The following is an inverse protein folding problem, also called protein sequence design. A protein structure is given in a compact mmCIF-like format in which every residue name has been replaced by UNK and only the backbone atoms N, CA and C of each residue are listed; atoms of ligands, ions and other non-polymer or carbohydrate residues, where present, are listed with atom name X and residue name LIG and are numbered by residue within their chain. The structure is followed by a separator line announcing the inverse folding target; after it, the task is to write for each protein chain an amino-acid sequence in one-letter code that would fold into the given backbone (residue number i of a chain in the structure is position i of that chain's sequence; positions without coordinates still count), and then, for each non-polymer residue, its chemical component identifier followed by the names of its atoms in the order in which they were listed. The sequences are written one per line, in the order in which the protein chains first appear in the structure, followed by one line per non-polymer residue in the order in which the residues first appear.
data_IF_319239034228
#
_entry.id   IF_319239034228
#
_cell.length_a   1.000
_cell.length_b   1.000
_cell.length_c   1.000
_cell.angle_alpha   90.00
_cell.angle_beta   90.00
_cell.angle_gamma   90.00
#
_symmetry.space_group_name_H-M   'P 1'
#
loop_
_entity.id
_entity.type
_entity.pdbx_description
1 polymer ?
#
# COMPACT_ATOMS: atom_id res chain seq x y z
N UNK A 1 -1.99 3.97 9.03
CA UNK A 1 -1.08 3.61 7.57
C UNK A 1 0.08 4.82 6.48
N UNK A 2 0.66 4.28 6.00
CA UNK A 2 2.13 5.61 5.59
C UNK A 2 1.60 4.93 3.81
N UNK A 3 1.14 5.96 3.09
CA UNK A 3 1.15 6.27 1.33
C UNK A 3 -0.62 5.43 1.43
N UNK A 4 -1.14 6.58 2.12
CA UNK A 4 -2.60 6.54 2.43
C UNK A 4 -3.60 6.23 0.90
N UNK A 5 -3.18 6.68 0.19
CA UNK A 5 -3.49 7.83 -1.08
C UNK A 5 -4.70 8.56 -0.60
N UNK A 6 -5.89 7.72 -1.25
CA UNK A 6 -7.32 8.42 -1.16
C UNK A 6 -8.06 7.46 0.17
N UNK A 7 -6.97 7.51 1.14
CA UNK A 7 -7.93 6.96 2.32
C UNK A 7 -9.01 5.92 2.30
N UNK A 8 -8.82 5.30 0.99
CA UNK A 8 -10.15 3.57 1.12
C UNK A 8 -9.56 2.79 2.15
N UNK A 9 -8.45 2.56 2.12
CA UNK A 9 -7.94 1.40 2.91
C UNK A 9 -8.03 1.91 4.49
N UNK A 10 -7.45 3.24 5.29
CA UNK A 10 -7.93 4.01 6.34
C UNK A 10 -8.91 4.02 6.77
N UNK A 11 -10.25 4.06 6.42
CA UNK A 11 -11.24 4.67 6.36
C UNK A 11 -12.04 3.03 6.52
N UNK A 12 -11.59 2.14 5.70
CA UNK A 12 -12.37 0.55 5.60
C UNK A 12 -12.02 0.05 6.82
N UNK A 13 -9.96 0.28 7.53
CA UNK A 13 -9.28 -0.60 8.63
C UNK A 13 -10.61 0.25 9.87
N UNK A 14 -10.38 1.90 9.94
CA UNK A 14 -10.96 2.72 11.27
C UNK A 14 -12.72 1.93 11.01
N UNK A 15 -12.86 2.16 10.15
CA UNK A 15 -14.51 1.34 11.01
C UNK A 15 -14.70 -0.19 11.29
N UNK A 16 -14.37 -0.86 10.74
CA UNK A 16 -14.52 -2.37 10.84
C UNK A 16 -13.85 -2.78 11.63
N UNK A 17 -12.59 -2.80 12.03
CA UNK A 17 -11.27 -3.01 12.62
C UNK A 17 -11.28 -1.85 13.97
N UNK A 18 -12.16 -0.99 13.86
CA UNK A 18 -11.94 0.07 15.22
C UNK A 18 -10.81 -0.06 16.02
N UNK A 19 -9.63 0.30 15.50
CA UNK A 19 -8.57 0.72 16.44
C UNK A 19 -9.13 2.03 17.33
N UNK A 20 -8.51 2.19 18.17
CA UNK A 20 -8.37 3.20 19.24
C UNK A 20 -8.36 4.41 18.47
N UNK A 21 -7.15 4.53 17.56
CA UNK A 21 -6.81 5.81 16.62
C UNK A 21 -6.69 5.38 15.55
N UNK A 22 -6.49 5.90 13.93
CA UNK A 22 -6.26 5.31 12.77
C UNK A 22 -5.45 6.19 12.15
N UNK A 23 -4.45 6.42 11.83
CA UNK A 23 -3.80 7.52 10.96
C UNK A 23 -3.27 7.02 9.87
N UNK A 24 -4.06 7.86 8.79
CA UNK A 24 -3.30 7.45 7.19
C UNK A 24 -2.13 8.90 6.43
N UNK A 25 -1.48 8.54 6.54
CA UNK A 25 -0.11 9.87 5.82
C UNK A 25 -0.46 9.20 4.64
N UNK A 26 -0.19 10.42 3.92
CA UNK A 26 0.80 10.52 2.13
C UNK A 26 1.40 11.79 2.22
N UNK A 27 2.06 12.07 1.21
CA UNK A 27 2.80 12.96 0.29
C UNK A 27 2.55 13.64 -0.22
N UNK A 28 1.06 13.59 -0.76
CA UNK A 28 0.10 14.16 -1.73
C UNK A 28 -0.81 14.54 -0.41
N UNK A 29 -0.44 16.13 -0.94
CA UNK A 29 -1.18 17.47 -0.52
C UNK A 29 -2.63 17.04 -0.60
N UNK A 30 -2.91 17.07 -2.06
CA UNK A 30 -4.44 16.88 -2.36
C UNK A 30 -5.19 15.91 -1.94
N UNK A 31 -4.32 14.86 -2.23
CA UNK A 31 -5.04 13.59 -1.45
C UNK A 31 -5.75 13.74 -0.14
N UNK A 32 -4.77 13.80 0.49
CA UNK A 32 -5.17 14.74 1.94
C UNK A 32 -6.03 15.82 2.27
N UNK A 33 -6.40 16.40 1.63
CA UNK A 33 -7.34 17.51 1.32
C UNK A 33 -8.60 16.59 0.97
N UNK A 34 -8.57 15.18 0.12
CA UNK A 34 -9.63 15.09 -0.36
C UNK A 34 -10.47 14.13 0.64
N UNK A 35 -9.39 13.26 1.53
CA UNK A 35 -9.65 12.37 2.75
C UNK A 35 -10.04 13.19 3.85
N UNK A 36 -9.52 14.00 4.11
CA UNK A 36 -9.95 14.78 5.10
C UNK A 36 -11.71 15.48 4.98
N UNK A 37 -11.55 15.94 3.50
CA UNK A 37 -13.52 15.99 3.34
C UNK A 37 -14.37 15.47 3.43
N UNK A 38 -13.73 13.72 3.01
CA UNK A 38 -14.44 12.87 2.48
C UNK A 38 -14.83 12.12 3.73
N UNK A 39 -13.81 11.64 4.38
CA UNK A 39 -13.90 10.82 5.80
C UNK A 39 -14.24 11.22 6.59
N UNK A 40 -15.39 11.10 7.43
CA UNK A 40 -15.63 11.59 8.68
C UNK A 40 -16.07 10.20 9.63
N UNK A 41 -14.78 9.47 10.14
CA UNK A 41 -15.23 8.22 10.76
C UNK A 41 -14.31 9.08 11.82
N UNK A 42 -14.59 9.06 13.41
CA UNK A 42 -14.19 9.00 14.56
C UNK A 42 -12.75 9.20 14.98
N UNK A 43 -12.54 8.02 14.87
CA UNK A 43 -11.06 7.48 14.79
C UNK A 43 -10.35 7.73 13.97
N UNK A 44 -10.00 8.38 13.03
CA UNK A 44 -9.67 8.55 11.67
C UNK A 44 -9.05 9.90 11.60
N UNK A 45 -7.74 9.89 11.44
CA UNK A 45 -6.70 10.83 10.48
C UNK A 45 -6.57 10.90 9.80
N UNK A 46 -6.37 12.27 9.19
CA UNK A 46 -5.73 12.34 7.76
C UNK A 46 -4.48 13.25 8.04
N UNK A 47 -2.85 12.95 7.94
CA UNK A 47 -2.12 14.17 7.58
C UNK A 47 -0.98 13.70 6.31
N UNK A 48 -0.85 15.49 5.93
CA UNK A 48 0.45 15.23 5.23
C UNK A 48 2.10 14.45 5.94
N UNK A 49 2.34 14.03 5.00
CA UNK A 49 3.88 13.40 5.74
C UNK A 49 4.72 13.06 4.47
N UNK A 50 5.85 12.62 4.84
CA UNK A 50 6.96 12.05 3.90
C UNK A 50 7.09 10.42 4.66
N UNK A 51 7.22 9.53 4.02
CA UNK A 51 7.07 8.30 4.60
C UNK A 51 8.98 7.71 4.67
N UNK A 52 9.71 9.09 4.45
CA UNK A 52 11.53 8.64 4.76
C UNK A 52 11.74 9.97 5.86
N UNK A 53 10.70 10.42 6.55
CA UNK A 53 10.60 11.38 7.77
C UNK A 53 9.21 10.91 8.37
N UNK A 54 8.84 10.55 9.08
CA UNK A 54 7.38 10.52 9.51
C UNK A 54 7.40 10.76 10.93
N UNK A 55 6.23 12.18 11.06
CA UNK A 55 6.21 13.44 11.68
C UNK A 55 5.57 12.65 12.95
N UNK A 56 5.93 11.61 13.93
CA UNK A 56 5.49 10.76 14.86
C UNK A 56 6.80 10.64 15.81
N UNK A 57 6.54 11.23 16.96
CA UNK A 57 8.05 10.39 17.85
C UNK A 57 8.32 8.93 17.35
N UNK A 58 9.14 8.70 18.53
CA UNK A 58 9.57 7.27 18.39
C UNK A 58 8.68 6.17 18.96
N UNK A 59 8.35 4.93 18.95
CA UNK A 59 7.47 4.05 20.52
C UNK A 59 6.06 4.75 19.97
N UNK A 60 5.26 5.00 18.87
CA UNK A 60 4.23 5.50 18.86
C UNK A 60 3.33 4.73 18.46
N UNK A 61 3.14 4.09 17.80
CA UNK A 61 2.64 2.78 17.13
C UNK A 61 2.63 1.66 17.51
N UNK A 62 1.54 1.02 17.59
CA UNK A 62 1.36 -0.60 17.76
C UNK A 62 1.18 -1.33 16.55
N UNK A 63 0.38 -0.82 15.44
CA UNK A 63 0.71 -1.44 14.22
C UNK A 63 1.12 -0.39 12.69
N UNK A 64 1.66 -0.40 12.30
CA UNK A 64 1.79 0.45 10.87
C UNK A 64 1.92 -0.54 9.76
N UNK A 65 0.74 0.38 8.87
CA UNK A 65 0.42 -0.47 7.31
C UNK A 65 1.66 0.40 6.13
N UNK A 66 1.40 -0.52 5.42
CA UNK A 66 2.02 -0.07 3.80
C UNK A 66 1.28 -0.82 2.53
N UNK A 67 0.81 -0.64 1.73
CA UNK A 67 0.18 -0.88 1.19
C UNK A 67 -0.10 -0.62 0.21
N UNK A 68 0.58 -1.17 -1.38
CA UNK A 68 0.65 -0.42 -2.51
C UNK A 68 1.26 0.72 -2.84
N UNK A 69 2.76 0.93 -1.97
CA UNK A 69 2.85 2.64 -2.16
C UNK A 69 4.53 3.11 -1.98
N UNK A 70 4.96 1.58 -1.98
CA UNK A 70 6.18 2.09 -1.07
C UNK A 70 7.71 1.50 -2.81
N UNK A 71 6.90 1.24 -3.98
CA UNK A 71 7.36 0.94 -5.03
C UNK A 71 7.61 2.37 -5.75
N UNK A 72 7.27 3.50 -5.14
CA UNK A 72 7.40 5.15 -5.60
C UNK A 72 8.70 5.42 -4.62
N UNK A 73 9.24 4.45 -3.58
CA UNK A 73 9.77 5.37 -2.59
C UNK A 73 11.68 5.48 -3.20
N UNK A 74 11.88 6.48 -2.86
CA UNK A 74 13.56 6.61 -3.79
C UNK A 74 14.52 6.07 -2.59
N UNK A 75 13.97 6.08 -1.54
CA UNK A 75 15.06 5.62 -0.14
C UNK A 75 13.93 4.60 0.97
N UNK A 76 13.90 2.80 -0.04
CA UNK A 76 13.34 2.69 0.75
C UNK A 76 13.87 1.89 2.27
N UNK A 77 15.15 1.89 2.33
CA UNK A 77 15.81 1.31 3.38
C UNK A 77 16.02 2.37 4.61
N UNK A 78 15.58 4.03 4.02
CA UNK A 78 15.33 5.22 4.72
C UNK A 78 13.72 5.02 5.56
N UNK A 79 13.09 4.89 4.81
CA UNK A 79 11.53 4.51 4.54
C UNK A 79 11.77 2.97 6.02
N UNK A 80 12.11 1.76 5.87
CA UNK A 80 12.54 0.91 6.95
C UNK A 80 12.90 1.41 8.04
N UNK A 81 13.79 2.27 8.36
CA UNK A 81 14.33 2.56 9.77
C UNK A 81 12.96 3.23 10.46
N UNK A 82 12.41 4.58 9.69
CA UNK A 82 11.42 5.04 10.32
C UNK A 82 9.97 4.21 10.57
N UNK A 83 10.22 3.14 10.00
CA UNK A 83 8.70 2.12 10.45
C UNK A 83 9.44 1.79 11.99
N UNK A 84 10.78 1.54 12.01
CA UNK A 84 11.08 0.79 13.07
C UNK A 84 10.73 1.72 14.35
N UNK A 85 11.71 3.23 14.17
CA UNK A 85 11.52 4.01 14.50
C UNK A 85 10.40 4.74 15.31
N UNK A 86 9.22 4.53 14.48
CA UNK A 86 7.93 4.44 15.04
C UNK A 86 6.79 3.42 15.80
N UNK A 87 7.42 2.40 15.30
CA UNK A 87 6.86 1.45 15.76
C UNK A 87 7.19 0.86 17.56
N UNK A 88 6.50 0.93 18.17
CA UNK A 88 6.45 0.44 20.24
C UNK A 88 7.42 -0.85 19.59
N UNK A 89 7.93 -1.28 20.87
CA UNK A 89 8.80 -2.62 21.15
C UNK A 89 7.89 -3.66 20.73
N UNK A 90 7.31 -4.73 20.33
CA UNK A 90 7.02 -5.98 20.04
C UNK A 90 5.85 -5.41 19.00
N UNK A 91 5.77 -3.99 18.65
CA UNK A 91 4.72 -3.22 17.39
C UNK A 91 4.72 -4.10 16.19
N UNK A 92 4.12 -4.09 14.99
CA UNK A 92 3.84 -5.45 13.79
C UNK A 92 4.23 -4.14 12.67
N UNK A 93 5.05 -4.14 11.74
CA UNK A 93 4.55 -3.55 10.51
C UNK A 93 3.98 -4.82 9.56
N UNK A 94 2.79 -4.49 8.79
CA UNK A 94 2.34 -4.83 7.82
C UNK A 94 2.51 -4.53 6.48
N UNK A 95 3.14 -5.31 5.56
CA UNK A 95 3.63 -4.42 4.48
C UNK A 95 2.98 -5.40 2.77
N UNK A 96 2.63 -4.95 2.13
CA UNK A 96 1.73 -5.49 0.96
C UNK A 96 2.01 -4.87 -0.45
N UNK A 97 3.38 -5.25 -1.22
CA UNK A 97 3.58 -4.42 -2.47
C UNK A 97 4.04 -5.31 -3.63
N UNK A 98 4.02 -4.91 -4.29
CA UNK A 98 4.67 -5.90 -5.71
C UNK A 98 5.83 -5.14 -6.33
N UNK A 99 6.65 -5.97 -6.85
CA UNK A 99 7.91 -5.47 -7.68
C UNK A 99 7.84 -6.50 -8.76
N UNK A 100 8.64 -5.96 -9.58
CA UNK A 100 9.09 -6.87 -11.24
C UNK A 100 10.27 -7.85 -11.15
N UNK A 101 10.45 -8.45 -11.25
CA UNK A 101 11.39 -9.94 -11.21
C UNK A 101 12.86 -9.30 -10.94
N UNK A 102 13.38 -8.41 -11.59
CA UNK A 102 14.34 -7.76 -11.13
C UNK A 102 14.49 -6.97 -9.29
N UNK A 103 13.81 -6.60 -9.29
CA UNK A 103 13.54 -5.42 -7.88
C UNK A 103 12.89 -6.20 -6.89
N UNK A 104 12.07 -7.40 -6.94
CA UNK A 104 12.05 -8.17 -5.88
C UNK A 104 12.69 -8.73 -4.95
N UNK A 105 13.67 -9.27 -5.52
CA UNK A 105 15.46 -10.01 -4.71
C UNK A 105 15.57 -8.82 -3.33
N UNK A 106 15.61 -7.75 -4.16
CA UNK A 106 16.35 -6.51 -3.58
C UNK A 106 15.10 -6.08 -2.31
N UNK A 107 13.86 -5.67 -2.63
CA UNK A 107 13.03 -6.06 -1.75
C UNK A 107 12.56 -6.56 -0.42
N UNK A 108 12.95 -8.09 -0.65
CA UNK A 108 12.99 -9.38 0.48
C UNK A 108 14.37 -9.18 0.83
N UNK A 109 15.44 -8.68 0.46
CA UNK A 109 16.59 -8.39 1.26
C UNK A 109 16.82 -7.03 2.02
N UNK A 110 16.10 -6.10 1.47
CA UNK A 110 16.04 -5.10 2.38
C UNK A 110 14.93 -5.31 3.72
N UNK A 111 13.86 -5.97 3.20
CA UNK A 111 12.87 -6.02 4.40
C UNK A 111 13.44 -7.15 5.61
N UNK A 112 14.15 -8.49 5.28
CA UNK A 112 14.88 -9.26 5.92
C UNK A 112 15.82 -8.49 6.45
N UNK A 113 16.61 -7.64 6.57
CA UNK A 113 17.91 -6.80 6.54
C UNK A 113 17.44 -5.70 7.48
N UNK A 114 16.22 -5.60 7.61
CA UNK A 114 15.67 -4.04 8.34
C UNK A 114 15.55 -4.17 9.89
N UNK A 115 16.33 -5.05 10.28
CA UNK A 115 16.15 -5.22 11.99
C UNK A 115 15.16 -5.67 12.44
N UNK A 116 13.75 -5.81 11.86
CA UNK A 116 12.76 -6.53 12.04
C UNK A 116 12.82 -7.93 12.33
N UNK A 117 11.84 -8.66 12.88
CA UNK A 117 11.84 -10.36 12.92
C UNK A 117 10.66 -10.35 12.12
N UNK A 118 10.96 -11.24 10.57
CA UNK A 118 10.10 -11.40 10.08
C UNK A 118 9.17 -12.21 10.40
N UNK A 119 8.15 -12.56 10.82
CA UNK A 119 7.12 -13.61 10.78
C UNK A 119 6.34 -13.82 10.11
N UNK A 120 5.71 -13.63 9.04
CA UNK A 120 5.49 -14.03 7.87
C UNK A 120 5.67 -13.40 6.59
N UNK A 121 5.86 -14.36 5.48
CA UNK A 121 6.22 -14.01 4.11
C UNK A 121 5.67 -14.79 2.83
N UNK A 122 4.51 -13.92 2.17
CA UNK A 122 3.88 -14.98 1.00
C UNK A 122 3.69 -14.61 0.15
N UNK A 123 4.38 -15.34 -1.10
CA UNK A 123 3.54 -14.63 -2.49
C UNK A 123 2.57 -14.66 -2.82
N UNK A 124 1.39 -13.83 -3.23
CA UNK A 124 -0.05 -13.81 -3.24
C UNK A 124 -0.05 -12.79 -4.98
N UNK A 125 0.88 -13.34 -5.99
CA UNK A 125 0.83 -12.98 -7.41
C UNK A 125 -0.12 -13.89 -7.39
N UNK A 126 -0.50 -14.91 -7.48
CA UNK A 126 -1.68 -15.86 -7.96
C UNK A 126 -3.22 -15.79 -8.20
N UNK A 127 -2.73 -14.83 -6.07
CA UNK A 127 -4.53 -14.20 -5.51
C UNK A 127 -4.59 -13.05 -6.41
N UNK A 128 -3.72 -12.35 -6.32
CA UNK A 128 -4.21 -10.88 -6.86
C UNK A 128 -4.35 -11.22 -8.42
N UNK A 129 -3.72 -12.03 -9.00
CA UNK A 129 -4.40 -12.79 -10.36
C UNK A 129 -5.40 -12.79 -11.11
N UNK A 130 -5.60 -13.43 -10.08
CA UNK A 130 -7.10 -14.41 -9.85
C UNK A 130 -8.24 -13.09 -9.34
N UNK A 131 -7.99 -12.03 -8.51
CA UNK A 131 -8.76 -10.83 -7.78
C UNK A 131 -8.76 -10.46 -9.33
N UNK A 132 -7.95 -9.92 -10.14
CA UNK A 132 -7.65 -9.03 -11.28
C UNK A 132 -8.78 -9.94 -12.35
N UNK A 133 -8.92 -11.00 -12.68
CA UNK A 133 -10.08 -11.66 -13.56
C UNK A 133 -11.61 -11.65 -13.06
N UNK A 134 -11.53 -11.46 -11.32
CA UNK A 134 -12.70 -11.55 -11.06
C UNK A 134 -13.54 -9.91 -11.30
N UNK A 135 -12.85 -9.23 -10.91
CA UNK A 135 -12.70 -7.77 -10.39
C UNK A 135 -12.92 -7.03 -12.36
N UNK A 136 -12.62 -7.33 -13.17
CA UNK A 136 -12.23 -7.14 -14.56
C UNK A 136 -13.74 -5.95 -15.15
N UNK A 137 -14.96 -6.95 -15.04
CA UNK A 137 -16.12 -6.56 -15.80
C UNK A 137 -16.60 -5.31 -15.13
N UNK A 138 -16.29 -4.88 -13.58
CA UNK A 138 -16.36 -3.58 -12.70
C UNK A 138 -15.44 -2.82 -13.16
N UNK A 139 -14.32 -2.80 -13.51
CA UNK A 139 -13.35 -1.93 -14.28
C UNK A 139 -13.75 -1.31 -14.99
N UNK A 140 -13.96 -2.46 -16.05
CA UNK A 140 -13.93 -1.87 -17.24
C UNK A 140 -15.55 -0.69 -17.60
N UNK A 141 -16.58 -1.08 -16.77
CA UNK A 141 -17.74 -0.51 -16.10
C UNK A 141 -17.10 1.48 -15.69
N UNK A 142 -16.26 1.02 -14.40
CA UNK A 142 -15.92 2.22 -14.38
C UNK A 142 -15.14 3.05 -14.94
N UNK A 143 -14.23 2.53 -15.52
CA UNK A 143 -13.88 3.37 -16.98
C UNK A 143 -14.60 3.71 -18.03
N UNK A 144 -15.62 2.94 -18.61
CA UNK A 144 -16.36 3.93 -19.68
C UNK A 144 -17.52 4.75 -18.33
N UNK A 145 -17.75 4.75 -17.25
CA UNK A 145 -18.70 5.71 -16.97
C UNK A 145 -17.86 6.72 -16.65
N UNK A 146 -16.84 7.00 -15.89
CA UNK A 146 -15.97 7.81 -15.08
C UNK A 146 -15.00 8.80 -16.29
N UNK A 147 -14.61 7.88 -17.38
CA UNK A 147 -13.44 8.41 -18.14
C UNK A 147 -13.68 8.90 -19.63
N UNK A 148 -13.37 10.05 -19.65
CA UNK A 148 -13.79 10.29 -21.50
C UNK A 148 -13.19 9.70 -22.18
N UNK A 149 -14.02 9.40 -23.82
CA UNK A 149 -13.56 8.20 -24.48
C UNK A 149 -11.97 8.37 -24.97
N UNK A 150 -11.64 9.40 -25.08
CA UNK A 150 -10.12 9.27 -25.51
C UNK A 150 -9.13 9.06 -24.55
N UNK A 151 -9.67 9.03 -22.96
CA UNK A 151 -8.59 8.28 -22.34
C UNK A 151 -9.37 7.07 -21.86
N UNK A 152 -9.72 6.09 -22.52
CA UNK A 152 -10.76 4.95 -22.04
C UNK A 152 -9.35 3.89 -22.57
N UNK A 153 -8.56 4.43 -23.40
CA UNK A 153 -7.42 3.36 -23.97
C UNK A 153 -6.29 3.29 -22.55
N UNK A 154 -6.15 4.47 -22.29
CA UNK A 154 -4.95 4.58 -20.91
C UNK A 154 -5.74 4.12 -19.32
N UNK A 155 -7.07 4.44 -19.26
CA UNK A 155 -7.44 4.29 -18.24
C UNK A 155 -7.63 2.14 -18.15
N UNK A 156 -7.90 1.53 -19.08
CA UNK A 156 -7.42 -0.07 -19.89
C UNK A 156 -6.63 -0.20 -19.03
N UNK A 157 -5.11 0.05 -19.37
CA UNK A 157 -3.84 0.34 -19.09
C UNK A 157 -3.53 0.30 -18.01
N UNK A 158 -4.29 1.44 -16.81
CA UNK A 158 -3.54 1.76 -16.12
C UNK A 158 -4.64 0.63 -14.93
N UNK A 159 -5.55 0.30 -14.84
CA UNK A 159 -6.09 0.11 -13.81
C UNK A 159 -6.05 -2.06 -14.40
N UNK A 160 -5.45 -2.38 -14.60
CA UNK A 160 -4.97 -3.48 -15.09
C UNK A 160 -6.41 -4.59 -15.18
N UNK A 161 -6.92 -4.23 -16.25
CA UNK A 161 -7.91 -5.07 -17.02
C UNK A 161 -7.16 -5.97 -17.91
N UNK A 162 -7.98 -7.50 -18.49
CA UNK A 162 -7.66 -8.39 -19.15
C UNK A 162 -6.62 -7.68 -20.16
N UNK A 163 -5.80 -8.35 -20.92
CA UNK A 163 -4.78 -7.93 -21.50
C UNK A 163 -3.90 -6.79 -21.81
N UNK A 164 -4.33 -6.18 -20.74
CA UNK A 164 -3.19 -4.99 -20.41
C UNK A 164 -1.94 -5.18 -20.00
N UNK A 165 -0.88 -4.34 -19.96
CA UNK A 165 0.52 -4.78 -19.76
C UNK A 165 0.97 -5.40 -18.17
N UNK A 166 -0.44 -4.30 -17.55
CA UNK A 166 -0.39 -4.70 -16.05
C UNK A 166 -0.76 -6.15 -15.73
N UNK A 167 -2.12 -6.10 -16.32
CA UNK A 167 -2.55 -7.50 -16.15
C UNK A 167 -1.63 -8.70 -16.39
N UNK A 168 -1.50 -8.73 -17.89
CA UNK A 168 -0.22 -9.28 -18.38
C UNK A 168 0.99 -10.09 -17.96
N UNK A 169 1.55 -9.01 -17.36
CA UNK A 169 2.85 -9.10 -15.82
C UNK A 169 2.46 -9.46 -14.61
N UNK A 170 1.65 -9.98 -14.71
CA UNK A 170 1.24 -10.74 -13.02
C UNK A 170 0.75 -12.35 -13.77
N UNK A 171 -0.18 -12.36 -14.84
CA UNK A 171 -0.01 -13.93 -15.33
C UNK A 171 1.25 -13.99 -16.29
N UNK A 172 2.07 -13.52 -16.58
CA UNK A 172 3.81 -14.20 -16.96
C UNK A 172 4.64 -14.29 -15.81
N UNK A 173 4.28 -13.85 -14.94
CA UNK A 173 5.19 -13.54 -13.35
C UNK A 173 6.38 -12.65 -13.78
N UNK A 174 6.20 -11.72 -14.30
CA UNK A 174 7.33 -10.70 -14.70
C UNK A 174 7.21 -9.86 -13.71
N UNK A 175 5.76 -9.87 -12.83
CA UNK A 175 5.41 -8.90 -11.57
C UNK A 175 4.85 -10.21 -10.51
N UNK A 176 5.79 -9.72 -9.02
CA UNK A 176 4.95 -10.46 -7.91
C UNK A 176 4.58 -9.81 -6.90
N UNK A 177 3.72 -10.13 -6.06
CA UNK A 177 3.16 -9.35 -5.28
C UNK A 177 3.24 -10.16 -3.57
N UNK A 178 3.91 -9.70 -2.92
CA UNK A 178 4.08 -10.33 -1.70
C UNK A 178 3.52 -9.64 -0.65
N UNK A 179 3.18 -10.27 0.28
CA UNK A 179 2.97 -9.50 1.76
C UNK A 179 3.95 -10.03 2.72
N UNK A 180 4.11 -9.36 3.85
CA UNK A 180 5.06 -9.71 4.84
C UNK A 180 4.26 -9.04 6.12
N UNK A 181 4.58 -9.90 7.67
CA UNK A 181 4.48 -9.30 8.69
C UNK A 181 5.68 -9.43 9.45
N UNK A 182 5.99 -8.19 9.72
CA UNK A 182 7.41 -7.97 10.29
C UNK A 182 6.99 -7.85 11.76
N UNK A 183 8.09 -7.69 12.91
CA UNK A 183 7.48 -7.45 14.45
C UNK A 183 9.03 -6.73 15.02
N UNK A 184 8.62 -5.74 15.30
CA UNK A 184 10.06 -4.84 16.24
C UNK A 184 10.59 -5.40 17.61
N UNK A 185 11.62 -5.82 17.47
CA UNK A 185 12.54 -6.63 18.93
C UNK A 185 12.01 -5.45 20.49
#
# INVERSE_FOLDING_TARGET
EVGCGRGGGASYIARYFKPKVFVGMDNAKAEIKFDKNYYHVKNLKFIYGDAMNIPFKENNFDILLNVESSHGYVHFEKFLKEVKRVLKPTGYFLFADFRNEKSIKTLINSLCMSGMKVIKKEDISRNVFHALNFDNERRIKLIYKYLPRFLHRWGRQFVGIRDSKLYNSFGNRKRKYFYFILQKD
#
